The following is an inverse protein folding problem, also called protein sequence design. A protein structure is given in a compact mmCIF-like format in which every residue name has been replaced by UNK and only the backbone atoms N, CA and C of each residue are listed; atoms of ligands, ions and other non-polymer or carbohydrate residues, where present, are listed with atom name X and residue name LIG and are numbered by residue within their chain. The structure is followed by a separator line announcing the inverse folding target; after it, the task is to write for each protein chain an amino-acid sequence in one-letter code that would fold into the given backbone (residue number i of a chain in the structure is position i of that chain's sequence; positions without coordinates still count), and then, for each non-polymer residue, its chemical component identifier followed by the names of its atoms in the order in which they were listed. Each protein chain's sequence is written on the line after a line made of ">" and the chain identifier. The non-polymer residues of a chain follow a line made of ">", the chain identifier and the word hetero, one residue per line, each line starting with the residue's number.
data_IF_297431692482
#
_entry.id   IF_297431692482
#
_cell.length_a   1.000
_cell.length_b   1.000
_cell.length_c   1.000
_cell.angle_alpha   90.00
_cell.angle_beta   90.00
_cell.angle_gamma   90.00
#
_symmetry.space_group_name_H-M   'P 1'
#
loop_
_entity.id
_entity.type
_entity.pdbx_description
1 polymer ?
#
# COMPACT_ATOMS: atom_id res chain seq x y z
N UNK A 1 -13.07 -22.05 7.53
CA UNK A 1 -14.07 -21.41 7.44
C UNK A 1 -12.76 -20.65 6.23
N UNK A 2 -13.21 -19.95 4.66
CA UNK A 2 -12.08 -19.47 3.81
C UNK A 2 -12.29 -18.16 4.03
N UNK A 3 -11.51 -17.34 4.97
CA UNK A 3 -11.48 -15.85 4.96
C UNK A 3 -10.85 -15.55 4.05
N UNK A 4 -11.24 -15.89 2.60
CA UNK A 4 -10.62 -15.50 1.23
C UNK A 4 -10.79 -13.80 1.00
N UNK A 5 -10.17 -13.37 1.06
CA UNK A 5 -9.34 -12.13 0.39
C UNK A 5 -10.75 -10.96 0.09
N UNK A 6 -11.25 -10.27 1.33
CA UNK A 6 -11.73 -9.04 1.15
C UNK A 6 -10.91 -8.10 2.07
N UNK A 7 -9.69 -7.60 1.36
CA UNK A 7 -9.45 -6.79 1.93
C UNK A 7 -10.41 -5.20 1.88
N UNK A 8 -10.62 -4.82 2.84
CA UNK A 8 -11.26 -3.83 3.28
C UNK A 8 -10.78 -2.41 2.71
N UNK A 9 -11.36 -1.52 2.71
CA UNK A 9 -11.10 -0.02 2.17
C UNK A 9 -9.90 0.35 3.26
N UNK A 10 -10.30 0.56 4.60
CA UNK A 10 -9.76 0.37 5.51
C UNK A 10 -8.18 -0.27 5.42
N UNK A 11 -8.42 -1.58 5.52
CA UNK A 11 -6.89 -1.85 5.40
C UNK A 11 -6.03 -1.66 4.36
N UNK A 12 -6.75 -1.30 2.81
CA UNK A 12 -6.04 -0.65 1.80
C UNK A 12 -5.43 0.62 2.22
N UNK A 13 -6.24 1.80 2.68
CA UNK A 13 -5.50 2.89 3.57
C UNK A 13 -4.60 2.36 4.37
N UNK A 14 -4.55 1.57 5.25
CA UNK A 14 -3.40 1.55 6.43
C UNK A 14 -2.39 1.16 5.50
N UNK A 15 -2.45 0.46 4.50
CA UNK A 15 -1.14 -0.39 4.04
C UNK A 15 -0.46 0.85 2.85
N UNK A 16 -1.57 1.80 2.17
CA UNK A 16 -0.82 2.52 1.37
C UNK A 16 -0.32 4.08 1.92
N UNK A 17 -0.93 4.33 3.58
CA UNK A 17 -0.51 5.17 4.32
C UNK A 17 1.22 4.93 4.77
N UNK A 18 1.18 3.25 4.99
CA UNK A 18 2.21 2.88 5.39
C UNK A 18 3.67 2.69 3.91
N UNK A 19 2.99 2.89 3.07
CA UNK A 19 4.02 2.24 1.94
C UNK A 19 4.25 4.05 1.83
N UNK A 20 3.39 4.98 1.82
CA UNK A 20 3.85 6.53 1.44
C UNK A 20 4.63 7.16 2.36
N UNK A 21 4.50 6.74 3.64
CA UNK A 21 5.38 7.14 4.86
C UNK A 21 6.85 6.28 4.79
N UNK A 22 7.05 4.85 4.15
CA UNK A 22 8.13 4.58 3.98
C UNK A 22 9.52 5.12 3.55
N UNK A 23 10.33 5.52 3.75
CA UNK A 23 11.82 6.45 3.37
C UNK A 23 11.20 7.81 3.98
N UNK A 24 10.19 8.36 4.24
CA UNK A 24 9.87 10.05 4.39
C UNK A 24 9.32 10.27 5.47
N UNK A 25 9.68 11.46 6.39
CA UNK A 25 9.59 11.96 7.38
C UNK A 25 7.99 12.35 6.83
N UNK A 26 7.79 12.77 6.31
CA UNK A 26 6.21 13.75 5.61
C UNK A 26 5.75 12.86 4.31
N UNK A 27 3.66 12.56 4.43
CA UNK A 27 3.73 11.70 3.31
C UNK A 27 3.45 12.47 2.12
N UNK A 28 4.02 11.87 0.89
CA UNK A 28 3.67 13.26 -0.30
C UNK A 28 2.25 13.25 -0.64
N UNK A 29 1.40 11.94 -0.11
CA UNK A 29 -0.14 11.89 -0.68
C UNK A 29 -0.82 12.39 1.01
N UNK A 30 -1.69 13.06 0.40
CA UNK A 30 -2.73 13.04 1.95
C UNK A 30 -3.50 11.89 2.01
N UNK A 31 -3.60 10.88 2.89
CA UNK A 31 -4.33 9.80 3.35
C UNK A 31 -5.76 10.04 3.45
N UNK A 32 -5.92 11.12 3.74
CA UNK A 32 -7.83 11.59 3.78
C UNK A 32 -8.16 11.88 2.49
N UNK A 33 -7.06 11.85 1.74
CA UNK A 33 -7.86 12.38 0.00
C UNK A 33 -8.36 10.38 -0.52
N UNK A 34 -7.25 9.76 0.06
CA UNK A 34 -7.44 8.10 -0.47
C UNK A 34 -8.85 7.90 -0.21
N UNK A 35 -9.31 8.43 0.83
CA UNK A 35 -10.35 8.19 1.50
C UNK A 35 -11.82 8.01 0.85
N UNK A 36 -11.63 8.97 -0.51
CA UNK A 36 -12.82 8.93 -1.12
C UNK A 36 -12.50 7.80 -2.38
N UNK A 37 -11.30 7.74 -2.97
CA UNK A 37 -11.34 6.78 -3.55
C UNK A 37 -11.71 5.66 -3.51
N UNK A 38 -11.93 5.00 -4.45
CA UNK A 38 -12.80 3.65 -4.99
C UNK A 38 -11.78 2.72 -4.58
N UNK A 39 -12.61 1.35 -4.11
CA UNK A 39 -11.58 0.07 -4.09
C UNK A 39 -10.62 -0.62 -5.05
N UNK A 40 -10.61 -0.38 -5.84
CA UNK A 40 -10.10 -0.34 -7.52
C UNK A 40 -8.64 0.68 -7.41
N UNK A 41 -9.39 1.94 -6.99
CA UNK A 41 -8.40 3.09 -7.18
C UNK A 41 -7.02 3.11 -6.20
N UNK A 42 -7.65 2.28 -4.55
CA UNK A 42 -6.44 2.13 -3.65
C UNK A 42 -6.04 0.81 -4.22
N UNK A 43 -6.19 -0.14 -4.42
CA UNK A 43 -5.58 -1.66 -5.30
C UNK A 43 -4.78 -0.90 -6.27
N UNK A 44 -5.10 0.29 -7.33
CA UNK A 44 -4.28 0.75 -8.28
C UNK A 44 -2.82 1.42 -7.54
N UNK A 45 -3.13 2.28 -6.39
CA UNK A 45 -2.65 3.04 -5.78
C UNK A 45 -1.39 2.34 -5.30
N UNK A 46 -1.75 1.27 -4.71
CA UNK A 46 -0.91 0.67 -3.36
C UNK A 46 0.00 -0.34 -4.33
N UNK A 47 -0.25 -0.80 -5.59
CA UNK A 47 0.52 -1.38 -6.52
C UNK A 47 1.28 -0.38 -7.10
N UNK A 48 1.21 0.74 -7.38
CA UNK A 48 2.12 1.58 -7.67
C UNK A 48 3.23 2.12 -6.85
N UNK A 49 2.97 2.47 -5.64
CA UNK A 49 3.29 2.55 -4.36
C UNK A 49 4.64 1.20 -4.33
N UNK A 50 4.22 0.10 -4.53
CA UNK A 50 5.03 -1.57 -4.17
C UNK A 50 5.98 -0.67 -5.23
N UNK A 51 5.68 -1.02 -6.68
CA UNK A 51 6.12 -0.92 -7.36
C UNK A 51 7.63 0.32 -7.38
N UNK A 52 7.35 1.42 -7.02
CA UNK A 52 8.01 2.48 -6.83
C UNK A 52 8.76 2.51 -5.72
N UNK A 53 8.34 1.57 -4.41
CA UNK A 53 9.42 1.58 -3.18
C UNK A 53 9.88 -0.01 -3.47
N UNK A 54 9.88 -1.10 -4.26
CA UNK A 54 10.93 -1.69 -4.39
C UNK A 54 11.75 -1.64 -5.48
N UNK A 55 11.63 -0.63 -6.25
CA UNK A 55 12.59 0.40 -6.98
C UNK A 55 13.95 0.80 -6.29
N UNK A 56 13.15 1.55 -5.50
CA UNK A 56 14.14 2.40 -4.46
C UNK A 56 14.69 1.51 -3.24
N UNK A 57 14.09 0.39 -2.96
CA UNK A 57 14.96 -0.15 -1.66
C UNK A 57 15.24 -1.45 -2.02
N UNK A 58 16.51 -2.13 -2.86
CA UNK A 58 16.48 -3.74 -2.66
C UNK A 58 17.02 -4.45 -1.45
N UNK A 59 17.04 -3.17 -0.64
CA UNK A 59 18.07 -4.07 0.90
C UNK A 59 16.18 -4.31 1.62
N UNK A 60 14.75 -3.48 1.55
CA UNK A 60 13.89 -3.46 2.49
C UNK A 60 12.98 -4.61 1.54
N UNK A 61 13.35 -5.23 1.02
CA UNK A 61 12.39 -6.36 -0.03
C UNK A 61 11.69 -7.20 1.21
N UNK A 62 12.28 -7.79 2.47
CA UNK A 62 11.71 -7.97 3.16
C UNK A 62 10.34 -7.72 4.12
N UNK A 63 10.54 -6.26 4.28
CA UNK A 63 9.51 -5.84 4.43
C UNK A 63 8.77 -5.37 3.69
N UNK A 64 8.66 -5.49 2.42
CA UNK A 64 7.76 -5.07 1.14
C UNK A 64 7.41 -6.35 1.17
N UNK A 65 7.85 -7.03 1.72
CA UNK A 65 7.55 -8.88 1.22
C UNK A 65 6.12 -9.06 1.98
N UNK A 66 5.76 -7.90 3.10
CA UNK A 66 4.78 -8.05 3.90
C UNK A 66 3.19 -7.63 3.10
N UNK A 67 3.49 -6.89 2.13
CA UNK A 67 2.78 -6.00 0.98
C UNK A 67 2.34 -6.76 -0.28
N UNK A 68 3.35 -7.96 -0.59
CA UNK A 68 3.68 -8.65 -1.56
C UNK A 68 2.78 -9.81 -1.48
N UNK A 69 1.93 -10.34 -0.49
CA UNK A 69 1.62 -11.05 0.19
C UNK A 69 0.04 -11.31 -1.10
N UNK A 70 0.19 -10.97 -1.94
CA UNK A 70 -1.25 -11.25 -2.86
C UNK A 70 -0.79 -11.08 -4.51
N UNK A 71 -0.61 -12.15 -4.80
CA UNK A 71 -0.57 -13.05 -5.91
C UNK A 71 0.10 -12.09 -7.37
#
# INVERSE_FOLDING_TARGET
>A
MNEENRQTKEELLAEIEKLISYGREEPTINPALLAYLEIDDLISTKKKLLERVGKLSEEDKEWLEQFKKYD
#
